data_IF_672104069477
#
_entry.id   IF_672104069477
#
_cell.length_a   1.000
_cell.length_b   1.000
_cell.length_c   1.000
_cell.angle_alpha   90.00
_cell.angle_beta   90.00
_cell.angle_gamma   90.00
#
_symmetry.space_group_name_H-M   'P 1'
#
loop_
_entity.id
_entity.type
_entity.pdbx_description
1 polymer ?
#
# COMPACT_ATOMS: atom_id res chain seq x y z
N UNK A 1 -9.57 -9.28 21.22
CA UNK A 1 -8.06 -9.42 20.71
C UNK A 1 -7.23 -9.34 21.70
N UNK A 2 -6.55 -10.44 21.75
CA UNK A 2 -5.69 -10.42 23.23
C UNK A 2 -4.20 -9.38 22.54
N UNK A 3 -3.91 -8.30 23.52
CA UNK A 3 -2.77 -7.45 23.37
C UNK A 3 -1.77 -8.29 23.38
N UNK A 4 -0.66 -8.62 22.37
CA UNK A 4 0.43 -9.39 22.69
C UNK A 4 1.22 -7.78 23.22
N UNK A 5 1.75 -8.05 24.62
CA UNK A 5 3.26 -7.02 25.44
C UNK A 5 4.07 -7.75 24.84
N UNK A 6 4.94 -6.38 24.56
CA UNK A 6 6.26 -6.66 23.53
C UNK A 6 6.91 -6.74 24.91
N UNK A 7 8.07 -7.38 25.16
CA UNK A 7 9.02 -7.92 26.67
C UNK A 7 9.66 -6.02 26.44
N UNK A 8 9.97 -5.86 27.42
CA UNK A 8 10.54 -4.47 27.58
C UNK A 8 11.78 -4.54 27.25
N UNK A 9 12.91 -5.50 26.90
CA UNK A 9 14.19 -5.73 26.68
C UNK A 9 14.43 -5.14 25.31
N UNK A 10 12.99 -5.26 24.58
CA UNK A 10 13.30 -4.90 22.90
C UNK A 10 13.20 -3.45 23.00
N UNK A 11 12.09 -2.49 23.88
CA UNK A 11 12.26 -1.10 23.97
C UNK A 11 13.56 -0.88 24.33
N UNK A 12 14.25 -1.65 25.43
CA UNK A 12 15.58 -1.14 25.83
C UNK A 12 16.78 -0.96 24.70
N UNK A 13 16.74 -2.21 23.78
CA UNK A 13 17.49 -2.06 22.39
C UNK A 13 17.28 -1.58 21.02
N UNK A 14 16.20 -0.87 21.28
CA UNK A 14 15.40 0.17 20.38
C UNK A 14 15.67 1.39 20.72
N UNK A 15 15.92 1.64 22.09
CA UNK A 15 15.78 3.21 22.72
C UNK A 15 17.42 3.57 22.89
N UNK A 16 18.03 2.55 23.22
CA UNK A 16 20.01 2.96 22.42
C UNK A 16 20.18 2.72 21.42
N UNK A 17 19.64 2.04 20.05
CA UNK A 17 20.18 2.36 19.14
C UNK A 17 19.50 3.56 18.30
N UNK A 18 17.63 4.00 18.55
CA UNK A 18 17.33 5.14 18.72
C UNK A 18 18.50 6.56 18.73
N UNK A 19 18.75 6.28 20.23
CA UNK A 19 20.07 7.58 20.89
C UNK A 19 21.26 7.64 19.59
N UNK A 20 21.61 6.51 19.38
CA UNK A 20 22.25 6.71 17.97
C UNK A 20 22.20 7.02 16.44
N UNK A 21 20.98 7.11 16.30
CA UNK A 21 20.36 7.69 14.97
C UNK A 21 19.10 9.49 15.18
N UNK A 22 20.12 10.42 15.34
CA UNK A 22 20.05 11.68 15.91
C UNK A 22 18.37 12.15 15.59
N UNK A 23 17.71 11.30 14.20
CA UNK A 23 16.76 11.33 13.51
C UNK A 23 15.11 10.46 13.93
N UNK A 24 15.66 9.66 14.59
CA UNK A 24 14.18 8.53 15.15
C UNK A 24 13.68 8.99 16.25
N UNK A 25 12.45 9.97 16.25
CA UNK A 25 11.47 9.98 17.08
C UNK A 25 10.75 8.72 18.11
N UNK A 26 10.56 8.93 19.30
CA UNK A 26 9.98 7.91 20.10
C UNK A 26 8.48 7.35 19.60
N UNK A 27 7.73 8.17 18.28
CA UNK A 27 6.91 7.61 17.61
C UNK A 27 7.12 6.54 16.83
N UNK A 28 8.27 7.40 15.84
CA UNK A 28 9.08 6.14 14.83
C UNK A 28 9.47 5.02 15.38
N UNK A 29 9.55 4.56 16.86
CA UNK A 29 10.33 4.03 17.42
C UNK A 29 8.84 2.92 17.43
N UNK A 30 7.39 3.28 18.13
CA UNK A 30 6.39 2.32 18.26
C UNK A 30 5.88 1.78 16.58
N UNK A 31 6.37 2.90 16.25
CA UNK A 31 6.44 2.54 14.29
C UNK A 31 6.91 1.51 13.75
N UNK A 32 8.63 1.32 14.59
CA UNK A 32 9.04 0.44 14.08
C UNK A 32 8.48 -1.16 14.76
N UNK A 33 8.66 -0.62 15.79
CA UNK A 33 8.12 -1.99 16.63
C UNK A 33 6.10 -2.51 16.25
N UNK A 34 5.52 -1.63 16.24
CA UNK A 34 4.85 -2.28 15.45
C UNK A 34 4.75 -2.71 13.80
N UNK A 35 5.89 -2.11 13.21
CA UNK A 35 6.25 -2.46 11.98
C UNK A 35 7.08 -4.11 12.32
N UNK A 36 7.71 -4.45 13.51
CA UNK A 36 7.65 -5.76 13.73
C UNK A 36 6.86 -6.71 13.32
N UNK A 37 5.83 -6.58 14.00
CA UNK A 37 4.31 -6.95 13.63
C UNK A 37 3.76 -7.78 12.33
N UNK A 38 3.90 -5.92 11.46
CA UNK A 38 3.66 -6.08 10.39
C UNK A 38 5.18 -6.88 9.04
N UNK A 39 6.38 -6.99 9.65
CA UNK A 39 7.62 -7.31 9.42
C UNK A 39 7.54 -8.78 9.22
N UNK A 40 6.57 -9.93 9.48
CA UNK A 40 6.44 -10.98 9.55
C UNK A 40 5.22 -11.38 8.29
N UNK A 41 4.68 -10.46 8.08
CA UNK A 41 3.46 -10.35 7.24
C UNK A 41 4.20 -9.71 5.75
N UNK A 42 5.36 -9.13 6.21
CA UNK A 42 6.32 -8.53 5.25
C UNK A 42 7.40 -9.33 4.27
N UNK A 43 7.81 -10.12 5.39
CA UNK A 43 8.67 -11.45 5.15
C UNK A 43 8.41 -12.29 4.23
N UNK A 44 7.28 -13.00 4.75
CA UNK A 44 6.73 -13.93 3.39
C UNK A 44 6.20 -13.28 1.86
N UNK A 45 6.24 -12.46 1.93
CA UNK A 45 6.14 -11.75 1.06
C UNK A 45 7.13 -11.73 -0.14
N UNK A 46 7.81 -12.28 -0.81
CA UNK A 46 9.03 -12.18 -1.23
C UNK A 46 8.72 -10.87 -2.27
N UNK A 47 9.31 -9.55 -1.64
CA UNK A 47 9.60 -8.81 -2.19
C UNK A 47 8.12 -7.63 -2.18
N UNK A 48 8.11 -6.57 -1.26
CA UNK A 48 7.86 -5.47 -1.18
C UNK A 48 7.96 -4.39 -2.63
N UNK A 49 7.44 -5.53 -3.40
CA UNK A 49 7.43 -4.73 -4.98
C UNK A 49 6.80 -3.41 -5.26
N UNK A 50 7.73 -2.23 -5.23
CA UNK A 50 7.26 -1.16 -5.67
C UNK A 50 6.66 -1.62 -7.09
N UNK A 51 5.32 -0.19 -7.08
CA UNK A 51 4.57 -0.43 -8.47
C UNK A 51 3.46 0.48 -8.15
N UNK A 52 2.03 0.54 -8.45
CA UNK A 52 1.36 1.22 -8.87
C UNK A 52 0.03 0.94 -8.40
N UNK A 53 -0.78 2.17 -7.61
CA UNK A 53 -1.92 2.25 -7.27
C UNK A 53 -2.49 3.02 -8.23
N UNK A 54 -3.50 2.60 -9.10
CA UNK A 54 -4.21 3.56 -10.23
C UNK A 54 -6.37 3.46 -10.28
N UNK A 55 -6.25 4.41 -10.47
CA UNK A 55 -8.02 4.52 -10.33
C UNK A 55 -8.25 4.70 -11.89
N UNK A 56 -9.75 3.91 -12.22
CA UNK A 56 -10.10 4.55 -13.38
C UNK A 56 -11.52 4.68 -13.48
N UNK A 57 -12.09 5.47 -14.59
CA UNK A 57 -13.47 5.93 -14.11
C UNK A 57 -14.82 4.57 -15.09
N UNK A 58 -15.44 4.12 -14.30
CA UNK A 58 -16.27 2.92 -14.56
C UNK A 58 -17.06 3.19 -16.25
N UNK A 59 -17.74 4.12 -16.53
CA UNK A 59 -18.56 4.50 -17.80
C UNK A 59 -18.16 5.39 -17.92
N UNK A 60 -18.39 6.07 -18.90
CA UNK A 60 -18.69 7.59 -19.91
C UNK A 60 -20.31 7.74 -19.10
N UNK A 61 -20.48 9.02 -18.32
CA UNK A 61 -22.04 9.30 -18.20
C UNK A 61 -22.03 8.65 -16.62
N UNK A 62 -20.81 8.19 -16.10
CA UNK A 62 -21.35 7.84 -14.34
C UNK A 62 -20.10 8.47 -13.99
N UNK A 63 -20.55 9.80 -13.28
CA UNK A 63 -19.29 10.82 -12.94
C UNK A 63 -18.53 9.96 -11.75
N UNK A 64 -19.17 9.45 -10.73
CA UNK A 64 -18.55 9.02 -9.81
C UNK A 64 -18.29 7.91 -8.99
N UNK A 65 -18.09 6.81 -10.63
CA UNK A 65 -18.27 5.53 -10.54
C UNK A 65 -16.86 5.12 -10.51
N UNK A 66 -16.01 4.78 -9.83
CA UNK A 66 -14.53 4.27 -9.94
C UNK A 66 -13.89 3.04 -9.63
N UNK A 67 -13.11 2.77 -10.17
CA UNK A 67 -12.57 1.11 -10.06
C UNK A 67 -10.91 1.65 -9.55
N UNK A 68 -10.70 1.13 -8.25
CA UNK A 68 -9.06 1.33 -7.91
C UNK A 68 -8.33 0.08 -8.22
N UNK A 69 -7.28 -0.34 -8.90
CA UNK A 69 -6.52 -1.02 -8.74
C UNK A 69 -5.19 -1.00 -8.45
N UNK A 70 -4.52 -2.07 -8.08
CA UNK A 70 -2.68 -1.76 -8.62
C UNK A 70 -2.28 -1.88 -9.78
N UNK A 71 -0.85 -1.95 -9.87
CA UNK A 71 -0.03 -2.95 -10.66
C UNK A 71 1.41 -3.49 -9.60
N UNK A 72 1.95 -4.15 -9.84
CA UNK A 72 3.16 -4.11 -9.39
C UNK A 72 4.39 -4.37 -10.65
N UNK A 73 5.03 -3.78 -10.80
CA UNK A 73 6.03 -3.64 -11.59
C UNK A 73 6.47 -1.94 -12.13
N UNK A 74 6.97 -2.06 -13.30
CA UNK A 74 7.59 -0.31 -13.54
C UNK A 74 6.76 0.16 -14.50
N UNK A 75 5.27 -0.18 -14.73
CA UNK A 75 4.61 0.65 -15.74
C UNK A 75 3.22 0.37 -16.08
N UNK A 76 2.36 1.28 -15.19
CA UNK A 76 0.90 0.60 -15.19
C UNK A 76 0.18 0.52 -16.31
N UNK A 77 0.95 1.04 -17.25
CA UNK A 77 -0.18 1.00 -18.77
C UNK A 77 -0.35 -0.30 -19.29
N UNK A 78 0.60 -1.23 -18.75
CA UNK A 78 0.79 -2.50 -19.06
C UNK A 78 -0.35 -3.38 -19.03
N UNK A 79 -0.90 -2.92 -17.05
CA UNK A 79 -2.12 -3.67 -16.68
C UNK A 79 -3.28 -2.72 -17.26
N UNK A 80 -3.36 -1.87 -17.45
CA UNK A 80 -4.24 -1.06 -18.00
C UNK A 80 -4.89 -1.86 -19.50
N UNK A 81 -3.39 -1.74 -20.40
CA UNK A 81 -4.13 -3.28 -21.62
C UNK A 81 -4.41 -3.99 -21.41
N UNK A 82 -3.80 -4.67 -20.73
CA UNK A 82 -4.78 -6.05 -20.24
C UNK A 82 -5.68 -6.26 -19.83
N UNK A 83 -6.53 -5.19 -18.89
CA UNK A 83 -7.85 -4.98 -18.96
C UNK A 83 -8.62 -4.54 -19.82
N UNK A 84 -8.59 -3.72 -20.80
CA UNK A 84 -9.02 -2.91 -22.10
C UNK A 84 -9.24 -4.27 -22.81
N UNK A 85 -7.89 -5.29 -22.92
CA UNK A 85 -7.89 -6.26 -24.12
C UNK A 85 -9.32 -7.59 -23.25
N UNK A 86 -9.19 -7.58 -21.87
CA UNK A 86 -9.61 -8.43 -21.25
C UNK A 86 -11.25 -8.18 -21.14
N UNK A 87 -11.55 -6.84 -20.91
CA UNK A 87 -12.61 -6.42 -20.54
C UNK A 87 -13.59 -6.13 -22.23
N UNK A 88 -13.27 -6.11 -22.90
CA UNK A 88 -13.90 -5.67 -24.21
C UNK A 88 -13.65 -3.91 -24.16
N UNK A 89 -13.19 -3.27 -23.23
CA UNK A 89 -14.10 -1.68 -23.26
C UNK A 89 -11.83 -0.74 -23.09
N UNK A 90 -12.02 0.56 -23.37
CA UNK A 90 -11.41 1.67 -23.13
C UNK A 90 -11.45 1.82 -21.68
N UNK A 91 -10.89 2.41 -21.03
CA UNK A 91 -10.41 2.41 -19.40
C UNK A 91 -9.92 4.14 -19.84
N UNK A 92 -11.04 4.87 -18.88
CA UNK A 92 -10.35 6.27 -18.84
C UNK A 92 -9.90 6.19 -17.07
N UNK A 93 -8.55 6.45 -17.72
CA UNK A 93 -7.38 6.19 -16.03
C UNK A 93 -7.50 8.07 -15.98
N UNK A 94 -7.61 7.88 -14.72
CA UNK A 94 -7.98 9.09 -13.89
C UNK A 94 -6.48 9.65 -13.30
N UNK A 95 -5.83 8.46 -12.28
CA UNK A 95 -5.00 9.19 -11.72
C UNK A 95 -3.86 7.63 -11.48
N UNK A 96 -2.79 7.94 -11.38
CA UNK A 96 -1.85 6.80 -10.94
C UNK A 96 -1.20 7.62 -9.41
N UNK A 97 -0.24 6.73 -8.98
CA UNK A 97 0.48 6.77 -7.62
C UNK A 97 1.25 6.07 -7.69
N UNK A 98 2.60 6.18 -7.38
CA UNK A 98 4.21 5.18 -7.52
C UNK A 98 3.78 4.94 -5.91
N UNK A 99 4.19 3.95 -5.43
CA UNK A 99 4.12 3.04 -3.98
C UNK A 99 5.05 2.06 -4.17
N UNK A 100 5.77 2.22 -2.92
CA UNK A 100 6.61 1.34 -2.34
C UNK A 100 6.17 -0.45 -2.05
N UNK A 101 4.53 -0.39 -1.84
CA UNK A 101 3.89 -1.61 -1.16
C UNK A 101 2.95 -1.97 -1.57
N UNK A 102 2.72 -2.20 -3.27
CA UNK A 102 1.69 -1.90 -3.78
C UNK A 102 0.21 -2.79 -3.60
N UNK A 103 0.67 -3.63 -3.11
CA UNK A 103 -0.02 -4.53 -2.64
C UNK A 103 -0.47 -4.52 -1.14
N UNK A 104 -0.18 -4.09 -0.40
CA UNK A 104 -0.41 -3.19 1.16
C UNK A 104 -1.03 -2.06 0.91
N UNK A 105 -0.37 -1.53 0.29
CA UNK A 105 -0.97 0.36 -0.30
C UNK A 105 -2.78 -0.46 -0.81
N UNK A 106 -2.53 -0.75 -1.53
CA UNK A 106 -4.14 -1.21 -2.41
C UNK A 106 -5.20 -2.23 -1.05
N UNK A 107 -4.77 -2.84 -0.36
CA UNK A 107 -5.31 -2.99 0.68
C UNK A 107 -6.01 -2.29 1.62
N UNK A 108 -5.40 -1.86 2.08
CA UNK A 108 -5.39 -0.95 3.09
C UNK A 108 -6.50 0.12 2.42
N UNK A 109 -5.95 1.09 1.17
CA UNK A 109 -7.17 1.97 0.76
C UNK A 109 -8.37 0.62 0.35
N UNK A 110 -8.55 -0.24 0.11
CA UNK A 110 -9.99 -1.06 0.00
C UNK A 110 -10.75 -1.71 1.09
N UNK A 111 -9.65 -1.55 2.18
CA UNK A 111 -10.23 -1.88 3.63
C UNK A 111 -11.03 -0.44 4.41
N UNK A 112 -10.49 0.59 4.15
CA UNK A 112 -10.86 1.71 4.65
C UNK A 112 -12.43 2.13 3.66
N UNK A 113 -12.22 2.21 2.54
CA UNK A 113 -13.24 2.31 1.58
C UNK A 113 -14.27 1.38 1.38
N UNK A 114 -14.25 -0.03 1.85
CA UNK A 114 -15.76 -0.41 2.01
C UNK A 114 -15.92 -0.67 3.72
N UNK A 115 -15.10 -0.33 4.48
CA UNK A 115 -15.62 0.24 5.95
C UNK A 115 -16.90 1.19 5.75
N UNK A 116 -17.27 2.45 4.54
CA UNK A 116 -17.45 3.41 4.92
C UNK A 116 -19.16 3.03 3.45
N UNK A 117 -20.08 3.57 4.59
CA UNK A 117 -21.44 2.84 4.72
C UNK A 117 -22.32 3.61 2.77
N UNK A 118 -21.37 4.49 2.41
CA UNK A 118 -21.72 5.33 0.55
C UNK A 118 -20.69 4.86 -0.16
N UNK A 119 -19.68 4.16 -0.28
CA UNK A 119 -18.70 4.38 -0.78
C UNK A 119 -18.48 3.36 -1.41
N UNK A 120 -18.56 1.89 -1.05
CA UNK A 120 -18.11 0.71 -2.00
C UNK A 120 -19.96 -0.15 -2.40
N UNK A 121 -19.75 -0.15 -3.94
CA UNK A 121 -20.55 -0.50 -5.02
C UNK A 121 -20.86 -1.67 -4.98
N UNK A 122 -20.04 -2.81 -4.35
CA UNK A 122 -19.83 -4.18 -3.90
C UNK A 122 -19.64 -5.07 -5.08
N UNK A 123 -19.60 -6.42 -5.12
CA UNK A 123 -19.41 -7.03 -6.35
C UNK A 123 -20.44 -6.64 -7.33
N UNK A 124 -19.75 -6.36 -8.65
CA UNK A 124 -20.42 -6.65 -10.17
C UNK A 124 -19.57 -7.07 -11.48
N UNK A 125 -20.44 -7.64 -11.61
CA UNK A 125 -20.15 -8.30 -13.38
C UNK A 125 -20.11 -6.95 -13.90
N UNK A 126 -18.47 -7.76 -14.63
CA UNK A 126 -18.05 -6.98 -15.85
C UNK A 126 -19.00 -6.98 -17.03
N UNK A 127 -19.88 -5.72 -17.59
CA UNK A 127 -20.45 -5.68 -18.52
C UNK A 127 -19.37 -4.56 -19.56
N UNK A 128 -19.51 -4.81 -20.77
CA UNK A 128 -19.34 -3.25 -21.65
C UNK A 128 -19.65 -2.32 -21.45
N UNK A 129 -19.31 -1.33 -22.28
CA UNK A 129 -20.19 -0.16 -22.45
C UNK A 129 -21.63 -0.18 -22.18
N UNK A 130 -21.72 -0.02 -23.31
CA UNK A 130 -23.13 -0.53 -23.74
C UNK A 130 -23.88 -1.75 -23.18
N UNK A 131 -23.67 -2.39 -22.38
CA UNK A 131 -23.72 -3.83 -22.09
C UNK A 131 -24.20 -5.03 -22.29
N UNK A 132 -23.34 -4.81 -23.14
CA UNK A 132 -22.73 -6.32 -24.39
C UNK A 132 -21.85 -6.98 -23.09
N UNK A 133 -21.17 -8.08 -23.20
CA UNK A 133 -20.43 -9.31 -23.11
C UNK A 133 -19.04 -8.37 -22.49
N UNK A 134 -18.79 -8.22 -21.65
CA UNK A 134 -17.74 -7.80 -20.57
C UNK A 134 -16.58 -9.18 -20.76
N UNK A 135 -16.28 -9.43 -19.40
CA UNK A 135 -15.41 -10.19 -19.14
C UNK A 135 -15.85 -11.42 -18.09
N UNK A 136 -17.30 -11.33 -18.20
CA UNK A 136 -18.39 -11.81 -17.43
C UNK A 136 -17.87 -11.87 -16.14
N UNK A 137 -16.67 -11.67 -15.67
CA UNK A 137 -16.31 -11.73 -14.20
C UNK A 137 -17.00 -10.83 -12.97
N UNK A 138 -16.99 -11.10 -12.51
CA UNK A 138 -17.25 -10.02 -10.69
C UNK A 138 -16.31 -9.59 -10.57
N UNK A 139 -16.60 -7.78 -10.11
CA UNK A 139 -15.82 -7.86 -9.55
C UNK A 139 -15.67 -6.84 -8.72
N UNK A 140 -14.48 -6.87 -7.45
CA UNK A 140 -15.14 -6.02 -5.75
C UNK A 140 -14.20 -5.12 -5.77
N UNK A 141 -13.91 -4.55 -6.63
CA UNK A 141 -13.05 -3.11 -6.39
C UNK A 141 -14.17 -1.71 -7.12
N UNK A 142 -15.18 -2.11 -6.98
CA UNK A 142 -16.37 -0.62 -7.19
C UNK A 142 -16.68 -0.15 -6.35
N UNK A 143 -15.93 1.31 -6.53
CA UNK A 143 -16.59 2.68 -5.63
C UNK A 143 -17.29 3.80 -6.43
N UNK A 144 -18.15 4.21 -5.60
CA UNK A 144 -19.41 5.58 -5.37
C UNK A 144 -18.80 6.50 -4.85
N UNK A 145 -17.81 7.44 -5.10
CA UNK A 145 -17.38 8.19 -4.33
C UNK A 145 -17.12 9.47 -5.23
N UNK A 146 -16.74 11.13 -4.73
CA UNK A 146 -16.61 11.90 -5.29
C UNK A 146 -14.93 11.91 -5.65
N UNK A 147 -14.28 11.68 -6.98
CA UNK A 147 -12.76 12.29 -6.72
C UNK A 147 -12.05 12.79 -5.76
N UNK A 148 -12.05 13.83 -5.19
CA UNK A 148 -11.72 13.95 -3.94
C UNK A 148 -11.82 13.18 -2.83
N UNK A 149 -13.15 12.72 -2.68
CA UNK A 149 -12.38 11.53 -1.15
C UNK A 149 -12.03 10.62 -2.27
N UNK A 150 -11.72 10.10 -2.71
CA UNK A 150 -10.97 8.51 -3.14
C UNK A 150 -9.69 9.03 -3.15
N UNK A 151 -9.25 10.34 -4.26
CA UNK A 151 -7.80 11.00 -3.70
C UNK A 151 -7.22 11.41 -2.36
N UNK A 152 -8.37 11.75 -1.59
CA UNK A 152 -7.62 12.00 -0.32
C UNK A 152 -7.24 10.65 0.79
N UNK A 153 -8.32 9.61 0.51
CA UNK A 153 -7.97 7.99 1.00
C UNK A 153 -6.69 7.69 0.39
N UNK A 154 -6.77 7.59 -1.22
CA UNK A 154 -5.45 6.89 -1.90
C UNK A 154 -4.76 8.06 -1.66
N UNK A 155 -4.33 9.08 -1.80
CA UNK A 155 -3.07 9.60 -1.13
C UNK A 155 -2.74 9.65 0.27
N UNK A 156 -3.35 9.64 1.50
CA UNK A 156 -3.05 8.80 2.79
C UNK A 156 -2.27 7.76 2.70
N UNK A 157 -2.98 6.63 2.19
CA UNK A 157 -2.07 5.49 2.42
C UNK A 157 -0.98 5.24 1.41
N UNK A 158 -1.06 6.01 0.49
CA UNK A 158 0.08 6.14 -0.36
C UNK A 158 1.69 6.59 0.65
N UNK A 159 1.46 7.42 0.78
CA UNK A 159 1.88 8.55 1.64
C UNK A 159 2.31 8.08 2.87
N UNK A 160 1.60 7.42 3.58
CA UNK A 160 1.63 7.01 4.75
C UNK A 160 2.53 5.09 3.96
N UNK A 161 2.99 4.41 3.20
CA UNK A 161 3.07 3.06 3.14
C UNK A 161 4.42 3.53 2.27
N UNK A 162 4.84 4.87 1.31
CA UNK A 162 6.21 5.07 1.32
C UNK A 162 6.70 5.71 2.38
N UNK A 163 6.35 6.26 3.41
CA UNK A 163 7.14 7.14 4.73
C UNK A 163 7.47 5.52 5.81
N UNK A 164 6.76 4.43 5.48
CA UNK A 164 7.43 3.91 6.49
C UNK A 164 8.12 2.83 5.25
N UNK A 165 7.85 2.77 4.43
CA UNK A 165 8.97 2.25 3.27
C UNK A 165 10.70 3.02 3.78
N UNK A 166 10.74 4.62 3.48
CA UNK A 166 11.83 5.20 3.87
C UNK A 166 12.18 4.80 5.33
N UNK A 167 12.02 4.55 6.52
CA UNK A 167 11.81 4.44 7.84
C UNK A 167 12.43 3.03 7.75
N UNK A 168 11.93 2.16 7.18
CA UNK A 168 12.63 1.09 7.41
C UNK A 168 13.71 0.70 6.87
N UNK A 169 13.50 1.40 5.63
CA UNK A 169 15.71 1.72 4.84
C UNK A 169 16.56 2.23 5.82
N UNK A 170 15.83 3.43 6.36
CA UNK A 170 16.90 3.83 7.70
C UNK A 170 17.03 3.06 8.42
N UNK A 171 15.95 2.30 9.27
CA UNK A 171 16.45 1.81 10.65
C UNK A 171 17.47 0.73 10.01
N UNK A 172 16.88 -0.48 8.82
CA UNK A 172 17.86 -1.21 8.14
C UNK A 172 19.70 -0.77 8.20
N UNK A 173 19.87 0.46 7.24
CA UNK A 173 21.38 1.44 7.51
C UNK A 173 21.43 1.19 8.60
N UNK A 174 21.09 1.74 9.50
CA UNK A 174 21.85 2.16 11.08
C UNK A 174 21.97 0.34 11.50
N UNK A 175 21.21 -0.37 11.85
CA UNK A 175 21.36 -1.75 12.19
C UNK A 175 22.29 -2.04 11.61
N UNK A 176 22.88 -2.67 10.03
CA UNK A 176 24.35 -2.25 9.33
C UNK A 176 25.38 -1.81 10.40
N UNK A 177 25.37 -0.48 10.11
CA UNK A 177 26.46 0.10 10.62
C UNK A 177 26.90 -0.26 11.96
N UNK A 178 25.54 -0.29 12.72
CA UNK A 178 26.15 -0.61 14.09
C UNK A 178 26.89 -2.06 14.67
N UNK A 179 26.48 -2.96 13.73
CA UNK A 179 27.00 -4.54 13.62
C UNK A 179 28.67 -4.13 13.04
N UNK A 180 28.56 -3.35 12.05
CA UNK A 180 29.84 -3.19 11.70
C UNK A 180 31.01 -2.48 12.51
N UNK A 181 30.93 -1.66 13.27
CA UNK A 181 31.33 -0.79 14.02
C UNK A 181 31.43 -1.56 15.54
N UNK A 182 30.42 -2.57 16.02
CA UNK A 182 30.64 -3.80 16.97
C UNK A 182 31.78 -4.81 16.48
N UNK A 183 31.89 -4.76 15.45
CA UNK A 183 32.81 -6.08 14.48
C UNK A 183 34.18 -5.75 15.08
N UNK A 184 34.29 -4.69 14.73
CA UNK A 184 35.73 -3.67 14.60
C UNK A 184 36.10 -3.32 15.74
N UNK A 185 35.44 -2.91 16.91
CA UNK A 185 35.85 -2.74 18.54
C UNK A 185 35.83 -4.15 18.97
N UNK A 186 35.92 -5.12 18.47
CA UNK A 186 35.99 -6.71 19.02
C UNK A 186 37.53 -7.11 18.40
N UNK A 187 37.87 -6.51 17.50
CA UNK A 187 39.43 -6.98 16.79
C UNK A 187 40.50 -6.13 17.29
N UNK A 188 40.03 -4.94 17.66
CA UNK A 188 41.29 -4.18 18.27
C UNK A 188 41.17 -4.36 19.92
#
# INVERSE_FOLDING_TARGET
MPQTEIPDEIYDLLGAAAKRCDKVTRENLFICVMAGVVDDDLKESSEGKQGWIYIYRHKPGKPNEFKIGKHVGPNPRVRIRQWEKKCGHKIELVRTWEVAFARTTEQLIETELKGMDDVWLGQRECRGPDGSSGCGAHHREWYKASKQKLFQVISYWVDYTNNMAETLLLSRKCTKLAISDAQQNRRG
#
